data_IF_313978483172
#
_entry.id   IF_313978483172
#
_cell.length_a   1.000
_cell.length_b   1.000
_cell.length_c   1.000
_cell.angle_alpha   90.00
_cell.angle_beta   90.00
_cell.angle_gamma   90.00
#
_symmetry.space_group_name_H-M   'P 1'
#
loop_
_entity.id
_entity.type
_entity.pdbx_description
1 polymer ?
#
# COMPACT_ATOMS: atom_id res chain seq x y z
N UNK A 1 -9.19 -23.21 -37.70
CA UNK A 1 -10.50 -22.82 -37.12
C UNK A 1 -10.37 -23.39 -35.40
N UNK A 2 -10.47 -22.03 -34.62
CA UNK A 2 -10.18 -21.78 -33.11
C UNK A 2 -11.53 -21.60 -32.79
N UNK A 3 -12.46 -22.69 -32.10
CA UNK A 3 -13.80 -22.17 -31.21
C UNK A 3 -13.01 -21.42 -30.40
N UNK A 4 -13.44 -20.66 -29.78
CA UNK A 4 -13.23 -20.28 -28.02
C UNK A 4 -14.15 -20.62 -27.07
N UNK A 5 -13.01 -20.77 -25.95
CA UNK A 5 -13.94 -21.24 -24.52
C UNK A 5 -13.81 -19.98 -23.83
N UNK A 6 -15.03 -19.59 -24.17
CA UNK A 6 -15.90 -18.75 -22.97
C UNK A 6 -16.37 -19.44 -22.21
N UNK A 7 -16.59 -20.18 -21.33
CA UNK A 7 -17.91 -20.40 -20.19
C UNK A 7 -17.12 -20.91 -18.86
N UNK A 8 -16.49 -19.86 -18.11
CA UNK A 8 -16.29 -20.40 -16.65
C UNK A 8 -16.38 -19.51 -15.60
N UNK A 9 -17.27 -19.25 -15.58
CA UNK A 9 -17.26 -17.75 -14.80
C UNK A 9 -18.83 -17.11 -14.53
N UNK A 10 -19.21 -18.22 -13.66
CA UNK A 10 -20.81 -17.69 -13.42
C UNK A 10 -21.10 -18.74 -12.40
N UNK A 11 -20.70 -19.22 -11.47
CA UNK A 11 -20.77 -20.21 -10.03
C UNK A 11 -20.28 -19.95 -8.67
N UNK A 12 -19.89 -18.79 -8.40
CA UNK A 12 -20.00 -18.51 -7.08
C UNK A 12 -20.65 -17.39 -6.40
N UNK A 13 -21.59 -16.79 -7.12
CA UNK A 13 -22.40 -16.38 -5.88
C UNK A 13 -24.08 -16.57 -6.10
N UNK A 14 -24.21 -17.89 -5.08
CA UNK A 14 -25.35 -17.93 -4.92
C UNK A 14 -25.37 -18.51 -3.35
N UNK A 15 -25.23 -17.61 -2.64
CA UNK A 15 -25.69 -18.08 -0.89
C UNK A 15 -25.82 -16.45 -0.66
N UNK A 16 -26.89 -15.85 -0.98
CA UNK A 16 -27.19 -14.54 0.20
C UNK A 16 -28.28 -13.63 -0.77
N UNK A 17 -29.81 -14.19 0.08
CA UNK A 17 -30.90 -13.67 -1.07
C UNK A 17 -31.37 -12.78 -1.24
N UNK A 18 -30.89 -11.77 -2.51
CA UNK A 18 -31.82 -10.64 -2.54
C UNK A 18 -32.24 -10.98 -3.89
N UNK A 19 -33.97 -10.06 -4.68
CA UNK A 19 -34.38 -10.43 -5.46
C UNK A 19 -33.88 -9.15 -6.66
N UNK A 20 -33.84 -9.78 -7.73
CA UNK A 20 -33.40 -9.28 -9.38
C UNK A 20 -35.35 -8.50 -9.58
N UNK A 21 -35.62 -7.20 -9.01
CA UNK A 21 -36.34 -6.05 -9.12
C UNK A 21 -35.58 -4.60 -9.06
N UNK A 22 -34.74 -4.17 -9.43
CA UNK A 22 -34.50 -3.25 -9.62
C UNK A 22 -33.45 -2.75 -10.68
N UNK A 23 -33.29 -1.86 -11.76
CA UNK A 23 -32.47 -1.48 -12.49
C UNK A 23 -32.97 -1.38 -13.57
N UNK A 24 -33.96 0.04 -14.23
CA UNK A 24 -34.71 -0.22 -15.43
C UNK A 24 -33.97 1.08 -15.81
N UNK A 25 -33.32 1.84 -16.53
CA UNK A 25 -32.74 3.27 -17.10
C UNK A 25 -31.48 3.71 -16.64
N UNK A 26 -30.78 3.68 -16.88
CA UNK A 26 -29.71 4.75 -17.54
C UNK A 26 -29.38 5.04 -19.19
N UNK A 27 -29.51 5.76 -19.47
CA UNK A 27 -29.83 6.44 -20.57
C UNK A 27 -28.39 6.77 -20.82
N UNK A 28 -27.41 6.36 -22.10
CA UNK A 28 -26.53 7.27 -22.42
C UNK A 28 -26.33 9.08 -22.11
N UNK A 29 -25.32 9.46 -21.26
CA UNK A 29 -25.14 11.70 -21.70
C UNK A 29 -23.89 11.31 -21.57
N UNK A 30 -22.97 11.79 -22.32
CA UNK A 30 -21.86 13.22 -22.24
C UNK A 30 -20.15 12.92 -21.39
N UNK A 31 -18.92 12.72 -22.49
CA UNK A 31 -18.13 13.20 -22.38
C UNK A 31 -17.71 14.76 -21.85
N UNK A 32 -17.14 14.90 -20.47
CA UNK A 32 -16.82 16.32 -20.04
C UNK A 32 -15.17 16.16 -20.11
N UNK A 33 -14.60 17.15 -20.50
CA UNK A 33 -13.18 17.08 -21.17
C UNK A 33 -12.51 17.40 -20.00
N UNK A 34 -12.10 17.55 -18.96
CA UNK A 34 -11.19 18.20 -18.54
C UNK A 34 -11.27 18.11 -17.20
N UNK A 35 -9.94 17.30 -16.16
CA UNK A 35 -9.99 17.52 -14.60
C UNK A 35 -11.21 17.29 -13.69
N UNK A 36 -11.05 15.75 -13.38
CA UNK A 36 -11.23 15.84 -11.66
C UNK A 36 -10.58 14.65 -11.48
N UNK A 37 -10.01 14.40 -10.09
CA UNK A 37 -9.78 12.83 -9.62
C UNK A 37 -10.90 13.34 -8.47
N UNK A 38 -11.87 12.65 -8.42
CA UNK A 38 -13.15 11.61 -7.40
C UNK A 38 -13.75 11.36 -7.69
N UNK A 39 -14.57 9.85 -7.68
CA UNK A 39 -15.33 9.34 -7.75
C UNK A 39 -15.47 7.62 -7.55
N UNK A 40 -15.20 7.18 -6.20
CA UNK A 40 -15.90 6.05 -6.34
C UNK A 40 -15.54 5.51 -4.56
N UNK A 41 -16.46 6.56 -3.96
CA UNK A 41 -17.13 5.91 -2.45
C UNK A 41 -18.67 5.81 -2.32
N UNK A 42 -19.01 5.13 -3.31
CA UNK A 42 -20.62 5.09 -3.08
C UNK A 42 -20.75 3.58 -2.34
N UNK A 43 -20.58 3.57 -1.03
CA UNK A 43 -21.77 2.74 -0.38
C UNK A 43 -21.67 3.54 1.19
N UNK A 44 -22.28 4.26 0.79
CA UNK A 44 -23.29 5.06 2.24
C UNK A 44 -23.65 6.14 1.74
N UNK A 45 -25.09 6.48 2.01
CA UNK A 45 -25.76 7.47 1.68
C UNK A 45 -26.05 8.88 2.62
N UNK A 46 -24.94 9.05 2.53
CA UNK A 46 -24.42 10.63 3.40
C UNK A 46 -24.20 12.03 2.27
N UNK A 47 -25.14 12.91 2.17
CA UNK A 47 -24.58 13.96 1.73
C UNK A 47 -22.88 14.53 1.78
N UNK A 48 -22.41 14.46 0.32
CA UNK A 48 -20.98 14.87 0.39
C UNK A 48 -21.03 16.38 1.03
N UNK A 49 -22.05 17.25 1.23
CA UNK A 49 -21.96 18.46 1.79
C UNK A 49 -21.80 18.71 3.46
N UNK A 50 -22.05 17.67 3.88
CA UNK A 50 -21.64 17.70 5.29
C UNK A 50 -20.32 17.37 5.64
N UNK A 51 -19.62 17.14 5.07
CA UNK A 51 -18.38 16.27 4.99
C UNK A 51 -17.32 17.23 4.64
N UNK A 52 -17.69 18.43 3.94
CA UNK A 52 -16.38 19.62 3.51
C UNK A 52 -16.86 20.51 4.31
N UNK A 53 -17.10 20.88 5.64
CA UNK A 53 -17.34 21.56 6.48
C UNK A 53 -16.39 20.95 7.92
N UNK A 54 -16.30 19.39 7.97
CA UNK A 54 -15.96 19.14 9.44
C UNK A 54 -13.57 19.22 8.70
N UNK A 55 -13.49 19.43 7.68
CA UNK A 55 -11.90 18.99 7.60
C UNK A 55 -11.41 20.27 7.29
N UNK A 56 -11.78 21.09 7.44
CA UNK A 56 -10.65 22.86 7.92
C UNK A 56 -11.32 23.61 9.21
N UNK A 57 -10.89 22.56 10.06
CA UNK A 57 -10.91 23.36 11.55
C UNK A 57 -9.36 23.69 11.93
N UNK A 58 -8.26 24.59 11.99
CA UNK A 58 -7.36 24.83 12.84
C UNK A 58 -7.17 24.29 14.48
N UNK A 59 -7.82 23.62 15.15
CA UNK A 59 -6.96 22.97 16.25
C UNK A 59 -7.50 22.17 16.53
N UNK A 60 -6.82 20.86 15.78
CA UNK A 60 -7.39 19.55 16.42
C UNK A 60 -5.91 18.91 16.82
N UNK A 61 -6.01 19.04 17.98
CA UNK A 61 -5.43 17.92 18.76
C UNK A 61 -5.89 17.51 19.92
N UNK A 62 -7.10 15.78 20.11
CA UNK A 62 -7.63 15.54 21.03
C UNK A 62 -6.27 14.50 21.47
N UNK A 63 -6.42 14.23 22.40
CA UNK A 63 -5.18 13.33 23.01
C UNK A 63 -5.55 11.61 22.53
N UNK A 64 -6.93 11.16 21.87
CA UNK A 64 -7.06 10.25 20.65
C UNK A 64 -7.71 10.92 19.63
N UNK A 65 -7.51 9.91 18.75
CA UNK A 65 -8.18 10.13 17.57
C UNK A 65 -9.92 10.50 17.80
N UNK A 66 -10.38 10.79 16.58
CA UNK A 66 -12.17 11.02 16.95
C UNK A 66 -12.32 9.43 16.82
N UNK A 67 -13.70 9.47 16.88
CA UNK A 67 -14.92 7.90 16.29
C UNK A 67 -14.97 7.96 14.88
N UNK A 68 -14.61 8.90 14.09
CA UNK A 68 -14.48 8.23 12.52
C UNK A 68 -13.16 7.98 11.95
N UNK A 69 -12.18 8.19 12.85
CA UNK A 69 -11.05 7.89 12.91
C UNK A 69 -10.93 6.31 13.02
N UNK A 70 -11.18 5.94 14.06
CA UNK A 70 -12.01 4.73 14.44
C UNK A 70 -12.59 3.79 13.79
N UNK A 71 -13.51 4.15 13.47
CA UNK A 71 -14.56 3.29 12.17
C UNK A 71 -13.78 3.26 10.72
N UNK A 72 -12.49 4.06 10.31
CA UNK A 72 -11.71 3.48 9.10
C UNK A 72 -10.68 2.76 9.28
N UNK A 73 -10.27 2.95 10.85
CA UNK A 73 -8.94 1.96 10.44
C UNK A 73 -9.32 0.77 11.25
N UNK A 74 -10.04 0.24 12.22
CA UNK A 74 -10.36 -1.07 12.94
C UNK A 74 -10.05 -2.02 11.70
N UNK A 75 -10.66 -2.14 10.75
CA UNK A 75 -10.98 -3.03 10.19
C UNK A 75 -9.32 -3.38 9.65
N UNK A 76 -8.63 -2.57 9.91
CA UNK A 76 -7.36 -3.00 9.32
C UNK A 76 -6.22 -3.32 10.52
N UNK A 77 -6.66 -2.95 12.07
CA UNK A 77 -5.69 -3.39 13.26
C UNK A 77 -5.05 -4.28 13.47
N UNK A 78 -4.28 -4.60 13.57
CA UNK A 78 -3.25 -5.81 14.05
C UNK A 78 -4.02 -6.34 15.11
N UNK A 79 -4.30 -7.82 14.88
CA UNK A 79 -4.93 -8.43 15.78
C UNK A 79 -4.08 -9.17 17.02
N UNK A 80 -5.10 -9.05 18.32
CA UNK A 80 -4.50 -8.77 19.68
C UNK A 80 -3.66 -10.07 20.09
N UNK A 81 -3.81 -11.19 19.35
CA UNK A 81 -2.96 -12.02 19.26
C UNK A 81 -1.96 -12.71 18.43
N UNK A 82 -1.74 -11.32 17.88
CA UNK A 82 -0.62 -11.46 16.57
C UNK A 82 0.74 -11.02 17.06
N UNK A 83 1.70 -12.37 16.77
CA UNK A 83 2.93 -11.92 17.53
C UNK A 83 3.82 -10.55 17.43
N UNK A 84 3.63 -9.80 16.11
CA UNK A 84 4.54 -8.79 16.34
C UNK A 84 3.63 -7.82 17.41
N UNK A 85 2.19 -7.82 17.47
CA UNK A 85 1.53 -6.70 18.58
C UNK A 85 1.90 -7.00 19.70
N UNK A 86 2.13 -8.57 20.10
CA UNK A 86 2.54 -8.56 21.83
C UNK A 86 4.13 -8.28 21.93
N UNK A 87 4.83 -7.49 20.74
CA UNK A 87 6.03 -7.49 21.42
C UNK A 87 6.29 -6.08 21.12
N UNK A 88 5.44 -5.31 20.51
CA UNK A 88 5.26 -3.92 20.39
C UNK A 88 4.78 -3.28 21.41
N UNK A 89 3.91 -3.79 21.65
CA UNK A 89 2.95 -3.70 23.28
C UNK A 89 4.25 -3.86 24.59
N UNK A 90 5.59 -4.79 24.39
CA UNK A 90 6.00 -4.51 25.50
C UNK A 90 6.80 -3.74 25.37
N UNK A 91 8.15 -3.42 23.75
CA UNK A 91 8.19 -2.69 23.38
C UNK A 91 7.98 -0.72 23.47
N UNK A 92 6.85 -1.02 23.59
CA UNK A 92 6.35 0.76 23.47
C UNK A 92 5.52 0.96 25.04
N UNK A 93 5.52 -0.09 26.06
CA UNK A 93 4.56 0.29 26.95
C UNK A 93 5.25 1.34 27.86
N UNK A 94 6.35 1.93 27.97
CA UNK A 94 7.05 3.29 28.94
C UNK A 94 7.70 3.80 27.84
N UNK A 95 7.70 3.65 26.31
CA UNK A 95 8.57 4.55 25.36
C UNK A 95 7.87 5.27 24.52
N UNK A 96 8.43 6.66 24.13
CA UNK A 96 8.18 7.48 23.21
C UNK A 96 8.67 7.18 21.96
N UNK A 97 9.38 6.09 21.87
CA UNK A 97 9.73 5.52 20.47
C UNK A 97 9.79 6.53 19.19
N UNK A 98 8.41 7.04 18.63
CA UNK A 98 8.74 7.62 17.51
C UNK A 98 7.88 8.86 17.81
N UNK A 99 8.96 9.90 18.82
CA UNK A 99 8.75 11.39 19.25
C UNK A 99 9.84 11.90 17.65
N UNK A 100 10.90 11.56 17.60
CA UNK A 100 12.13 11.76 16.77
C UNK A 100 13.27 10.53 16.61
N UNK A 101 14.04 11.22 15.94
CA UNK A 101 15.30 9.92 15.37
C UNK A 101 15.84 9.29 16.56
N UNK A 102 16.03 9.72 17.31
CA UNK A 102 17.00 9.83 18.71
C UNK A 102 16.32 9.13 19.80
N UNK A 103 14.78 9.28 19.47
CA UNK A 103 14.11 8.54 21.04
C UNK A 103 13.52 6.79 19.75
N UNK A 104 13.91 7.26 18.33
CA UNK A 104 13.59 5.90 17.59
C UNK A 104 14.81 5.01 17.93
N UNK A 105 15.87 5.40 17.83
CA UNK A 105 17.33 4.53 18.19
C UNK A 105 17.25 4.50 19.62
N UNK A 106 16.47 5.17 20.86
CA UNK A 106 16.70 4.82 22.11
C UNK A 106 16.05 3.82 22.33
N UNK A 107 15.12 3.60 21.49
CA UNK A 107 14.63 2.42 21.63
C UNK A 107 14.30 0.94 20.77
N UNK A 108 15.83 1.09 20.35
CA UNK A 108 16.62 -0.22 19.86
C UNK A 108 15.66 -0.44 18.16
N UNK A 109 15.60 0.49 17.87
CA UNK A 109 14.91 0.52 16.10
C UNK A 109 16.28 0.95 15.61
N UNK A 110 16.22 -0.20 14.48
CA UNK A 110 17.66 0.62 13.29
C UNK A 110 17.23 1.79 13.15
N UNK A 111 18.99 2.17 12.73
CA UNK A 111 18.72 3.80 12.10
C UNK A 111 18.59 3.87 10.78
N UNK A 112 17.32 5.01 10.69
CA UNK A 112 16.39 4.74 9.18
C UNK A 112 16.43 6.58 8.78
N UNK A 113 17.07 6.83 8.18
CA UNK A 113 16.62 8.56 7.44
C UNK A 113 15.01 8.26 7.04
N UNK A 114 14.80 9.35 7.33
CA UNK A 114 13.16 9.90 6.06
C UNK A 114 13.53 9.90 4.66
N UNK A 115 12.60 8.82 4.13
CA UNK A 115 12.59 8.61 2.98
C UNK A 115 12.16 10.32 2.71
N UNK A 116 12.91 10.80 0.89
CA UNK A 116 13.09 12.27 0.72
C UNK A 116 11.75 12.67 0.37
N UNK A 117 10.97 12.12 -0.35
CA UNK A 117 9.53 12.45 -0.95
C UNK A 117 8.43 11.92 0.27
N UNK A 118 8.22 10.89 1.03
CA UNK A 118 7.36 10.39 1.84
C UNK A 118 7.73 11.12 3.42
N UNK A 119 8.72 11.18 3.29
CA UNK A 119 9.24 11.23 4.91
C UNK A 119 9.01 10.25 5.87
N UNK A 120 8.34 9.58 5.32
CA UNK A 120 8.36 7.63 6.13
C UNK A 120 9.57 6.91 6.16
N UNK A 121 9.85 6.61 7.48
CA UNK A 121 10.84 5.80 8.09
C UNK A 121 10.54 4.61 7.95
N UNK A 122 11.16 3.74 7.43
CA UNK A 122 11.45 2.26 7.28
C UNK A 122 12.49 1.42 7.82
N UNK A 123 12.00 1.00 9.24
CA UNK A 123 12.57 0.49 10.21
C UNK A 123 12.45 -0.97 10.53
N UNK A 124 13.31 -1.16 11.32
CA UNK A 124 12.98 -2.44 12.24
C UNK A 124 13.74 -2.70 13.58
N UNK A 125 13.44 -3.95 14.00
CA UNK A 125 13.48 -3.97 15.72
C UNK A 125 13.98 -5.58 15.86
N UNK A 126 14.99 -5.43 16.57
CA UNK A 126 15.45 -6.80 16.52
C UNK A 126 14.94 -8.26 17.45
N UNK A 127 13.71 -7.31 17.84
CA UNK A 127 12.77 -8.55 18.70
C UNK A 127 11.76 -8.90 17.37
N UNK A 128 11.18 -8.11 16.78
CA UNK A 128 10.66 -8.06 15.54
C UNK A 128 10.79 -8.76 14.30
N UNK A 129 11.22 -9.94 14.47
CA UNK A 129 11.81 -10.92 13.39
C UNK A 129 10.92 -11.55 12.29
N UNK A 130 10.75 -11.22 11.40
CA UNK A 130 10.06 -11.30 10.16
C UNK A 130 8.93 -10.00 9.69
N UNK A 131 9.39 -8.92 10.59
CA UNK A 131 8.24 -7.60 10.20
C UNK A 131 9.55 -6.62 9.51
N UNK A 132 8.92 -5.58 9.53
CA UNK A 132 9.08 -4.09 9.11
C UNK A 132 8.54 -3.15 9.27
N UNK A 133 8.99 -1.96 10.26
CA UNK A 133 8.00 -1.17 10.47
C UNK A 133 8.17 0.07 9.46
N UNK A 134 6.73 1.06 9.13
CA UNK A 134 7.17 2.45 8.23
C UNK A 134 5.81 3.40 9.60
N UNK A 135 6.97 4.23 9.82
CA UNK A 135 6.48 5.63 10.66
C UNK A 135 6.96 7.10 10.31
N UNK A 136 5.75 7.63 10.97
CA UNK A 136 6.37 9.14 11.05
C UNK A 136 6.11 9.03 12.29
N UNK A 137 7.12 10.58 12.51
CA UNK A 137 7.50 11.04 13.26
C UNK A 137 6.63 11.74 14.07
N UNK A 138 6.45 12.13 15.53
CA UNK A 138 5.51 13.07 15.74
C UNK A 138 6.29 14.86 15.68
N UNK A 139 7.90 14.73 15.63
CA UNK A 139 8.23 16.39 15.09
C UNK A 139 8.30 16.51 13.48
N UNK A 140 7.89 15.23 12.42
CA UNK A 140 7.26 15.15 11.28
C UNK A 140 5.93 16.35 11.12
N UNK A 141 6.01 17.01 9.94
CA UNK A 141 4.55 17.06 9.66
C UNK A 141 3.84 15.96 8.74
N UNK A 142 2.50 16.45 8.44
CA UNK A 142 1.87 15.92 7.58
C UNK A 142 2.33 15.50 5.91
N UNK A 143 2.74 14.16 5.71
CA UNK A 143 2.94 14.17 4.20
C UNK A 143 1.23 14.50 3.34
N UNK A 144 1.81 15.37 2.67
CA UNK A 144 0.76 15.96 1.79
C UNK A 144 -0.53 16.46 2.63
N UNK A 145 -0.46 17.21 3.59
CA UNK A 145 -1.82 17.58 4.59
C UNK A 145 -1.98 16.53 5.13
N UNK A 146 -2.18 15.10 4.67
CA UNK A 146 -2.74 13.99 5.51
C UNK A 146 -2.29 13.45 6.59
N UNK A 147 -3.09 12.67 7.66
CA UNK A 147 -2.89 12.05 8.39
C UNK A 147 -2.33 10.50 8.33
N UNK A 148 -1.54 10.08 8.77
CA UNK A 148 -0.70 8.85 9.02
C UNK A 148 -1.45 7.74 8.28
N UNK A 149 -2.39 7.63 9.16
CA UNK A 149 -3.60 6.42 9.19
C UNK A 149 -4.09 6.51 7.55
N UNK A 150 -4.27 7.80 7.08
CA UNK A 150 -4.46 7.70 5.32
C UNK A 150 -3.91 6.97 4.42
N UNK A 151 -2.42 6.73 4.64
CA UNK A 151 -1.84 5.97 3.75
C UNK A 151 -1.82 4.79 4.03
N UNK A 152 -1.71 4.60 5.42
CA UNK A 152 -1.74 3.29 5.99
C UNK A 152 -2.71 2.31 5.37
N UNK A 153 -3.90 2.86 5.50
CA UNK A 153 -5.23 2.09 5.04
C UNK A 153 -4.73 2.60 3.52
N UNK A 154 -4.41 2.98 2.24
CA UNK A 154 -4.44 3.05 1.26
C UNK A 154 -3.29 1.00 0.73
N UNK A 155 -1.97 1.66 1.86
CA UNK A 155 -1.47 0.81 1.34
C UNK A 155 -1.76 -0.82 1.92
N UNK A 156 -2.68 -0.90 2.97
CA UNK A 156 -3.28 -2.30 3.11
C UNK A 156 -4.23 -2.62 1.85
N UNK A 157 -5.10 -1.96 1.23
CA UNK A 157 -6.08 -1.83 0.11
C UNK A 157 -4.90 -2.13 -0.87
N UNK A 158 -4.05 -1.41 -1.05
CA UNK A 158 -3.56 -1.82 -2.33
C UNK A 158 -2.84 -3.65 -2.26
N UNK A 159 -2.03 -3.85 -1.26
CA UNK A 159 -2.02 -5.28 -0.94
C UNK A 159 -2.59 -6.09 -1.18
N UNK A 160 -3.70 -5.92 -0.61
CA UNK A 160 -4.92 -6.93 -0.61
C UNK A 160 -5.43 -7.39 -2.21
N UNK A 161 -5.50 -5.64 -2.87
CA UNK A 161 -5.76 -6.29 -4.67
C UNK A 161 -5.19 -6.73 -4.97
N UNK A 162 -3.45 -6.47 -4.62
CA UNK A 162 -2.42 -7.18 -5.51
C UNK A 162 -2.52 -8.84 -5.37
N UNK A 163 -2.69 -9.11 -3.68
CA UNK A 163 -2.89 -10.56 -3.31
C UNK A 163 -3.41 -11.34 -4.08
N UNK A 164 -4.67 -10.77 -4.42
CA UNK A 164 -5.96 -11.41 -5.01
C UNK A 164 -5.65 -11.58 -6.61
N UNK A 165 -4.71 -10.53 -6.88
CA UNK A 165 -4.68 -11.10 -8.14
C UNK A 165 -3.87 -11.60 -8.80
N UNK A 166 -2.99 -11.51 -7.62
CA UNK A 166 -1.69 -12.67 -7.69
C UNK A 166 -2.40 -14.30 -7.80
N UNK A 167 -3.21 -14.52 -6.96
CA UNK A 167 -3.89 -15.47 -6.82
C UNK A 167 -4.67 -15.80 -7.92
N UNK A 168 -5.65 -14.91 -8.53
CA UNK A 168 -6.33 -14.82 -9.41
C UNK A 168 -5.79 -16.00 -10.71
N UNK A 169 -4.45 -15.01 -11.08
CA UNK A 169 -3.83 -15.32 -12.24
C UNK A 169 -2.91 -16.54 -12.07
N UNK A 170 -2.90 -17.46 -10.79
CA UNK A 170 -1.87 -18.04 -10.47
C UNK A 170 -0.24 -17.91 -10.29
N UNK A 171 -0.06 -16.62 -10.21
CA UNK A 171 1.53 -16.21 -10.27
C UNK A 171 2.22 -15.69 -8.46
N UNK A 172 1.45 -16.76 -7.94
CA UNK A 172 1.87 -17.02 -6.82
C UNK A 172 3.52 -17.39 -6.72
N UNK A 173 4.45 -18.03 -7.60
CA UNK A 173 5.61 -19.17 -8.06
C UNK A 173 6.32 -17.24 -8.29
N UNK A 174 5.82 -16.53 -8.84
CA UNK A 174 6.50 -15.14 -9.96
C UNK A 174 6.33 -14.10 -8.19
N UNK A 175 5.19 -13.62 -7.96
CA UNK A 175 5.32 -12.58 -6.96
C UNK A 175 4.82 -12.85 -5.71
N UNK A 176 5.16 -11.50 -5.49
CA UNK A 176 4.40 -12.14 -3.68
C UNK A 176 4.23 -10.37 -3.26
N UNK A 177 3.45 -10.05 -2.05
CA UNK A 177 2.83 -9.12 -1.28
C UNK A 177 2.53 -9.18 -0.20
N UNK A 178 3.60 -8.18 0.95
CA UNK A 178 3.43 -8.35 2.65
C UNK A 178 1.67 -8.34 2.77
N UNK A 179 1.48 -9.03 3.87
CA UNK A 179 0.45 -8.77 4.69
C UNK A 179 0.88 -7.97 5.58
N UNK A 180 0.00 -6.50 5.66
CA UNK A 180 0.22 -5.38 6.73
C UNK A 180 -0.77 -5.02 7.37
N UNK A 181 -0.53 -4.23 8.07
CA UNK A 181 -1.79 -3.89 9.56
C UNK A 181 -1.22 -2.62 10.39
N UNK A 182 -2.28 -1.80 10.64
CA UNK A 182 -2.21 -0.67 11.27
C UNK A 182 -2.08 -1.07 13.14
N UNK A 183 -1.17 -0.71 13.42
CA UNK A 183 -0.44 -0.81 15.32
C UNK A 183 -0.66 0.60 15.80
N UNK A 184 -1.63 0.53 16.78
CA UNK A 184 -1.69 1.60 17.73
C UNK A 184 -0.80 2.07 18.71
N UNK A 185 -0.25 3.88 18.39
CA UNK A 185 1.05 3.88 19.07
C UNK A 185 0.02 3.85 20.81
N UNK A 186 0.63 3.97 21.89
CA UNK A 186 0.05 4.08 23.18
C UNK A 186 0.19 5.38 23.23
N UNK A 187 -0.82 5.67 24.15
CA UNK A 187 -0.81 7.16 24.87
C UNK A 187 0.11 7.05 25.68
N UNK A 188 1.64 7.39 25.72
CA UNK A 188 2.31 7.37 26.91
C UNK A 188 2.49 9.35 27.01
N UNK A 189 1.49 9.85 27.09
CA UNK A 189 0.77 11.25 27.82
C UNK A 189 2.51 12.13 27.05
N UNK A 190 2.34 12.25 25.53
CA UNK A 190 3.25 13.02 24.68
C UNK A 190 2.91 14.64 25.56
N UNK A 191 4.08 15.27 26.02
CA UNK A 191 4.05 16.38 25.97
C UNK A 191 3.81 17.31 24.81
N UNK A 192 3.11 17.22 23.73
CA UNK A 192 3.16 17.70 22.68
C UNK A 192 3.17 19.51 23.33
N UNK A 193 4.65 19.49 23.31
CA UNK A 193 5.18 21.42 22.92
C UNK A 193 4.28 21.81 21.66
N UNK A 194 4.06 22.81 21.72
CA UNK A 194 3.26 23.70 21.08
C UNK A 194 2.99 23.65 19.23
N UNK A 195 4.69 22.19 19.00
CA UNK A 195 4.97 22.32 17.49
C UNK A 195 4.85 20.70 17.33
N UNK A 196 4.45 19.63 18.35
CA UNK A 196 4.77 18.70 17.40
C UNK A 196 3.07 17.79 17.26
N UNK A 197 3.30 17.23 15.84
CA UNK A 197 2.29 16.54 15.62
C UNK A 197 1.71 15.21 15.85
N UNK A 198 1.24 14.95 17.53
CA UNK A 198 1.07 13.49 17.40
C UNK A 198 0.83 12.35 16.60
N UNK A 199 1.44 11.62 16.13
CA UNK A 199 1.00 10.40 15.62
C UNK A 199 0.64 9.01 16.48
N UNK A 200 -0.52 8.52 15.65
CA UNK A 200 -1.15 7.58 16.61
C UNK A 200 -1.19 6.04 16.13
N UNK A 201 -0.39 6.15 14.83
CA UNK A 201 -0.55 5.28 13.72
C UNK A 201 1.07 4.64 13.67
N UNK A 202 1.23 2.99 13.44
CA UNK A 202 2.17 2.84 12.55
C UNK A 202 1.96 1.71 11.57
N UNK A 203 2.34 1.23 10.55
CA UNK A 203 2.15 0.47 9.55
C UNK A 203 3.10 -0.65 9.98
N UNK A 204 2.59 -1.99 9.95
CA UNK A 204 3.15 -3.22 10.35
C UNK A 204 3.87 -3.72 8.95
N UNK A 205 4.33 -4.63 8.78
CA UNK A 205 4.61 -5.04 7.27
C UNK A 205 5.04 -6.76 7.70
N UNK A 206 5.18 -8.09 6.74
CA UNK A 206 5.59 -8.53 7.01
C UNK A 206 6.93 -8.42 6.11
N UNK A 207 8.30 -8.68 6.65
CA UNK A 207 9.20 -8.52 5.95
C UNK A 207 9.66 -9.61 4.68
N UNK A 208 9.68 -8.95 3.28
CA UNK A 208 9.78 -9.70 2.45
C UNK A 208 11.22 -10.73 2.37
N UNK A 209 11.94 -10.40 2.64
CA UNK A 209 13.45 -11.00 2.55
C UNK A 209 13.91 -10.50 1.25
N UNK A 210 14.34 -9.49 1.01
CA UNK A 210 14.52 -8.78 -0.08
C UNK A 210 16.41 -8.70 -0.49
N UNK A 211 17.01 -8.71 -1.70
CA UNK A 211 18.03 -8.08 -1.78
C UNK A 211 18.62 -6.66 -1.32
N UNK A 212 19.57 -6.23 -1.17
CA UNK A 212 19.45 -5.00 -1.31
C UNK A 212 19.46 -4.74 -2.55
N UNK A 213 19.79 -3.18 -2.21
CA UNK A 213 19.59 -2.09 -3.58
C UNK A 213 20.52 -2.60 -4.44
N UNK A 214 21.62 -2.42 -4.44
CA UNK A 214 22.74 -2.69 -5.31
C UNK A 214 22.52 -4.21 -6.18
N UNK A 215 22.44 -4.89 -5.20
CA UNK A 215 21.86 -6.32 -5.98
C UNK A 215 20.56 -6.73 -6.49
N UNK A 216 19.77 -5.92 -5.95
CA UNK A 216 18.61 -5.84 -6.56
C UNK A 216 18.19 -5.50 -7.43
N UNK A 217 19.10 -4.12 -8.15
CA UNK A 217 19.38 -3.45 -9.23
C UNK A 217 20.26 -4.16 -10.37
N UNK A 218 21.22 -4.90 -9.77
CA UNK A 218 21.77 -6.01 -10.55
C UNK A 218 20.78 -6.89 -11.27
N UNK A 219 20.22 -7.52 -10.09
CA UNK A 219 19.18 -8.87 -10.82
C UNK A 219 18.14 -8.20 -12.12
N UNK A 220 17.62 -7.03 -11.63
CA UNK A 220 16.56 -6.67 -13.07
C UNK A 220 17.56 -6.46 -14.25
N UNK A 221 18.36 -6.01 -14.39
CA UNK A 221 19.39 -5.94 -15.49
C UNK A 221 20.18 -7.54 -15.99
N UNK A 222 19.68 -8.47 -15.62
CA UNK A 222 20.35 -9.92 -15.96
C UNK A 222 19.86 -10.90 -16.06
N UNK A 223 20.04 -12.10 -16.68
CA UNK A 223 19.19 -13.15 -17.26
C UNK A 223 17.86 -13.61 -16.38
N UNK A 224 18.47 -13.51 -15.48
CA UNK A 224 16.99 -13.69 -14.23
C UNK A 224 15.91 -13.48 -14.72
N UNK A 225 15.95 -12.43 -15.20
CA UNK A 225 14.40 -11.82 -15.43
C UNK A 225 14.27 -12.39 -16.47
N UNK A 226 12.92 -13.12 -16.88
CA UNK A 226 12.88 -14.02 -18.09
C UNK A 226 11.14 -12.91 -18.29
N UNK A 227 10.91 -13.63 -19.66
CA UNK A 227 9.45 -13.32 -19.92
C UNK A 227 8.39 -13.69 -19.62
N UNK A 228 8.42 -14.34 -18.78
CA UNK A 228 7.54 -15.06 -17.52
C UNK A 228 7.06 -13.65 -16.45
N UNK A 229 8.57 -13.27 -15.67
CA UNK A 229 8.30 -12.63 -14.95
C UNK A 229 7.84 -11.03 -15.10
N UNK A 230 7.95 -10.65 -16.58
CA UNK A 230 7.72 -9.52 -16.77
C UNK A 230 6.48 -9.42 -17.60
N UNK A 231 5.60 -10.65 -18.14
CA UNK A 231 4.36 -10.75 -17.87
C UNK A 231 3.52 -10.71 -16.98
N UNK A 232 4.51 -11.53 -15.69
CA UNK A 232 3.09 -11.52 -14.97
C UNK A 232 2.99 -10.03 -13.95
N UNK A 233 4.22 -9.52 -13.49
CA UNK A 233 4.50 -7.84 -13.53
C UNK A 233 3.46 -7.11 -14.59
N UNK A 234 3.66 -7.46 -15.41
CA UNK A 234 2.66 -6.76 -16.40
C UNK A 234 0.90 -6.90 -16.41
N UNK A 235 0.70 -7.80 -16.39
CA UNK A 235 -0.62 -8.19 -16.00
C UNK A 235 -1.21 -7.67 -15.23
N UNK A 236 -0.41 -7.42 -13.43
CA UNK A 236 -0.85 -7.23 -12.53
C UNK A 236 -1.05 -5.65 -11.91
N UNK A 237 0.25 -4.95 -12.51
CA UNK A 237 0.15 -4.00 -12.43
C UNK A 237 -0.48 -3.20 -13.56
N UNK A 238 -0.89 -3.42 -14.62
CA UNK A 238 -2.12 -2.74 -15.95
C UNK A 238 -3.65 -3.05 -15.24
N UNK A 239 -3.92 -4.26 -14.26
CA UNK A 239 -5.14 -4.32 -14.39
C UNK A 239 -5.48 -3.82 -13.04
N UNK A 240 -4.66 -3.64 -12.03
CA UNK A 240 -4.94 -2.74 -10.88
C UNK A 240 -4.33 -1.20 -11.15
N UNK A 241 -3.96 -0.87 -11.98
CA UNK A 241 -3.22 0.85 -12.61
C UNK A 241 -2.66 0.87 -11.43
N UNK A 242 -1.34 0.04 -11.14
CA UNK A 242 -0.81 0.60 -10.19
C UNK A 242 0.81 1.71 -10.62
N UNK A 243 0.36 2.83 -10.20
CA UNK A 243 1.03 3.74 -10.62
C UNK A 243 2.79 3.83 -11.07
N UNK A 244 2.90 3.08 -9.55
CA UNK A 244 4.62 3.44 -9.27
C UNK A 244 5.48 2.08 -9.13
N UNK A 245 4.73 1.18 -8.96
CA UNK A 245 4.66 -0.55 -9.24
C UNK A 245 5.51 -0.95 -10.28
N UNK A 246 6.53 0.09 -10.73
CA UNK A 246 7.29 -0.40 -12.33
C UNK A 246 8.65 0.23 -11.90
N UNK A 247 9.81 0.19 -11.07
CA UNK A 247 11.01 0.16 -10.62
C UNK A 247 11.11 -0.59 -9.58
N UNK A 248 12.65 -0.74 -9.66
CA UNK A 248 13.31 -1.78 -8.74
C UNK A 248 12.58 -1.75 -7.23
N UNK A 249 13.11 -0.41 -6.29
CA UNK A 249 12.60 -0.30 -5.40
C UNK A 249 11.40 -0.29 -4.71
N UNK A 250 9.87 -0.25 -5.71
CA UNK A 250 8.90 -0.56 -4.88
C UNK A 250 8.47 -1.98 -5.51
N UNK A 251 9.52 -2.62 -6.48
CA UNK A 251 9.01 -4.28 -7.00
C UNK A 251 10.78 -5.18 -6.95
N UNK A 252 11.13 -5.03 -5.45
CA UNK A 252 12.35 -5.79 -5.54
C UNK A 252 12.15 -6.94 -5.52
N UNK A 253 13.58 -7.77 -5.91
CA UNK A 253 13.93 -9.00 -5.28
C UNK A 253 13.44 -10.03 -3.99
N UNK A 254 12.89 -10.67 -4.11
CA UNK A 254 13.32 -11.48 -2.57
C UNK A 254 13.87 -12.62 -2.61
N UNK A 255 14.82 -12.63 -1.80
CA UNK A 255 15.68 -14.35 -1.85
C UNK A 255 15.40 -15.60 -1.92
N UNK A 256 13.78 -15.64 -1.68
CA UNK A 256 12.89 -16.76 -2.58
C UNK A 256 13.01 -16.98 -3.90
N UNK A 257 13.44 -15.85 -4.72
CA UNK A 257 13.21 -15.81 -5.63
C UNK A 257 11.73 -14.91 -6.56
N UNK A 258 11.44 -14.40 -5.88
CA UNK A 258 9.85 -13.82 -6.43
C UNK A 258 10.56 -12.26 -6.29
N UNK A 259 9.23 -11.45 -6.66
CA UNK A 259 9.11 -9.62 -7.20
C UNK A 259 8.44 -9.78 -6.09
N UNK A 260 8.73 -8.61 -5.08
CA UNK A 260 7.90 -8.37 -4.27
C UNK A 260 7.60 -7.00 -4.24
N UNK A 261 5.59 -6.69 -4.16
CA UNK A 261 5.31 -5.44 -3.92
C UNK A 261 5.10 -4.61 -2.94
N UNK A 262 6.39 -4.11 -2.74
CA UNK A 262 6.29 -3.33 -0.95
C UNK A 262 5.59 -1.90 -0.96
N UNK A 263 5.93 -1.21 -1.76
CA UNK A 263 4.47 0.01 -2.15
C UNK A 263 3.78 -0.22 -2.59
N UNK A 264 2.42 0.01 -2.23
CA UNK A 264 1.12 -0.47 -2.49
C UNK A 264 0.04 0.39 -2.50
N UNK A 265 0.28 2.01 -2.14
CA UNK A 265 -0.18 2.67 -1.94
C UNK A 265 -0.95 3.72 -3.26
N UNK A 266 -0.53 3.51 -4.46
CA UNK A 266 -0.99 4.13 -5.83
C UNK A 266 -1.25 3.00 -6.39
N UNK A 267 -3.13 2.90 -6.48
CA UNK A 267 -3.40 1.84 -7.30
C UNK A 267 -4.90 2.89 -8.01
N UNK A 268 -5.11 1.78 -8.96
CA UNK A 268 -6.40 2.17 -9.85
C UNK A 268 -6.08 4.00 -10.67
N UNK A 269 -4.61 4.17 -11.04
CA UNK A 269 -4.74 5.12 -11.70
C UNK A 269 -4.86 4.93 -13.40
N UNK A 270 -5.54 5.90 -13.66
CA UNK A 270 -5.38 5.49 -15.05
C UNK A 270 -4.36 5.83 -15.82
N UNK A 271 -3.15 5.48 -15.86
CA UNK A 271 -1.56 5.40 -16.13
C UNK A 271 -0.86 5.05 -15.80
N UNK A 272 -0.01 4.47 -15.76
CA UNK A 272 0.89 3.86 -15.24
C UNK A 272 2.21 4.19 -15.81
N UNK A 273 3.26 4.25 -14.58
CA UNK A 273 4.26 5.10 -15.19
C UNK A 273 5.44 3.97 -15.81
N UNK A 274 5.18 2.65 -16.79
CA UNK A 274 5.76 1.48 -17.66
C UNK A 274 7.28 1.74 -17.81
N UNK A 275 7.61 3.41 -18.13
CA UNK A 275 8.62 3.14 -18.69
C UNK A 275 9.94 3.53 -17.57
N UNK A 276 9.55 3.78 -16.37
CA UNK A 276 10.09 3.85 -15.35
C UNK A 276 10.92 2.06 -15.07
N UNK A 277 10.65 0.91 -14.92
CA UNK A 277 11.52 0.19 -15.53
C UNK A 277 12.23 -0.37 -16.15
N UNK A 278 12.03 0.16 -17.38
CA UNK A 278 12.84 0.22 -18.83
C UNK A 278 13.88 0.51 -18.88
N UNK A 279 14.38 1.55 -17.72
CA UNK A 279 16.11 1.03 -17.66
C UNK A 279 16.79 0.33 -17.01
N UNK A 280 16.50 -0.51 -16.51
CA UNK A 280 17.11 -1.30 -14.99
C UNK A 280 16.79 -2.89 -15.73
N UNK A 281 16.50 -3.33 -17.46
CA UNK A 281 16.55 -4.29 -18.03
C UNK A 281 17.30 -4.58 -18.65
N UNK A 282 17.97 -5.87 -19.17
CA UNK A 282 18.80 -6.21 -20.33
C UNK A 282 18.02 -5.70 -21.48
N UNK A 283 18.95 -5.62 -22.31
CA UNK A 283 18.71 -5.21 -23.74
C UNK A 283 17.00 -5.81 -24.61
N UNK A 284 17.74 -7.28 -24.07
CA UNK A 284 16.93 -8.08 -24.59
C UNK A 284 15.42 -8.45 -24.41
N UNK A 285 15.38 -8.01 -22.37
CA UNK A 285 13.65 -7.52 -21.49
C UNK A 285 13.77 -6.24 -21.94
N UNK A 286 13.89 -5.33 -22.44
CA UNK A 286 14.14 -3.89 -22.84
C UNK A 286 12.99 -4.03 -23.99
N UNK A 287 13.16 -4.80 -24.65
CA UNK A 287 12.20 -4.81 -26.26
C UNK A 287 11.08 -5.99 -25.83
N UNK A 288 11.28 -6.75 -25.02
CA UNK A 288 10.16 -7.35 -24.51
C UNK A 288 8.96 -6.77 -23.99
N UNK A 289 9.68 -6.13 -22.30
CA UNK A 289 8.81 -4.84 -21.87
C UNK A 289 8.25 -3.84 -23.10
N UNK A 290 8.71 -3.45 -24.16
CA UNK A 290 8.19 -2.23 -24.40
C UNK A 290 7.09 -2.71 -25.63
N UNK A 291 7.72 -3.96 -25.98
CA UNK A 291 6.57 -4.51 -26.96
C UNK A 291 4.82 -4.90 -26.46
N UNK A 292 5.16 -5.45 -24.61
CA UNK A 292 4.15 -5.61 -23.93
C UNK A 292 3.30 -4.18 -23.60
N UNK A 293 3.89 -3.43 -23.54
CA UNK A 293 3.37 -2.18 -23.51
C UNK A 293 2.52 -1.48 -24.84
N UNK A 294 3.37 -1.63 -26.56
CA UNK A 294 2.64 -0.81 -26.95
C UNK A 294 1.66 -2.01 -27.78
N UNK A 295 1.29 -2.94 -27.13
CA UNK A 295 0.41 -4.01 -27.36
C UNK A 295 -0.82 -3.96 -26.54
N UNK A 296 -0.96 -3.04 -25.39
CA UNK A 296 -2.22 -2.72 -24.94
C UNK A 296 -2.48 -1.05 -25.06
N UNK A 297 -2.72 -0.74 -26.08
CA UNK A 297 -3.18 0.50 -26.71
C UNK A 297 -4.90 0.25 -27.06
#
# INVERSE_FOLDING_TARGET
MKTPIRHAFLTLYALLAIPLNAIQGIEERAICKGCEIYEWFELTQEPVESLKTRLLSPAFNPASPSTSVWTQITPFLIPSNHAAKIKLDDILSNVQAFYDLQSMEAASFDKALPQHHTQIIVTRHPELKGYVIKAYLDVQDYHSGKPEYYFWIKRILGAELIRQAIASHGYGHLLKVPHKWIYQLPDNGSNASNHALKKYFILVEEDMDLYDDAINVAFWGSEWVTNEYLEALYTIVTELGLFDCTKPANCPISKDGRIAFVDTQSFHAKRVKYQKLTPYLSPTMQAYWLELIAGNK
#
